data_IF_548338172856
#
_entry.id   IF_548338172856
#
_cell.length_a   1.000
_cell.length_b   1.000
_cell.length_c   1.000
_cell.angle_alpha   90.00
_cell.angle_beta   90.00
_cell.angle_gamma   90.00
#
_symmetry.space_group_name_H-M   'P 1'
#
loop_
_entity.id
_entity.type
_entity.pdbx_description
1 polymer ?
#
# COMPACT_ATOMS: atom_id res chain seq x y z
N UNK A 1 3.74 16.22 -4.13
CA UNK A 1 3.92 17.29 -3.43
C UNK A 1 3.36 16.48 -2.17
N UNK A 2 3.46 16.60 -1.24
CA UNK A 2 2.49 16.15 -0.24
C UNK A 2 2.37 17.40 1.23
N UNK A 3 1.04 17.53 1.32
CA UNK A 3 0.53 18.28 1.93
C UNK A 3 0.69 18.22 3.57
N UNK A 4 0.57 19.36 4.24
CA UNK A 4 0.31 19.24 5.91
C UNK A 4 0.01 17.95 6.98
N UNK A 5 -1.21 17.11 6.07
CA UNK A 5 -1.97 16.59 6.68
C UNK A 5 -1.93 15.15 5.96
N UNK A 6 -0.67 15.00 5.01
CA UNK A 6 -0.52 13.97 4.38
C UNK A 6 0.45 13.37 4.75
N UNK A 7 0.80 11.89 5.29
CA UNK A 7 1.85 11.14 5.13
C UNK A 7 1.88 10.24 4.19
N UNK A 8 3.10 9.68 4.33
CA UNK A 8 3.35 8.58 3.04
C UNK A 8 4.51 7.33 3.83
N UNK A 9 3.80 5.99 3.14
CA UNK A 9 4.38 4.92 3.74
C UNK A 9 4.59 3.88 2.63
N UNK A 10 5.82 4.19 2.67
CA UNK A 10 6.53 3.05 1.41
C UNK A 10 7.15 2.03 1.87
N UNK A 11 6.78 0.68 1.00
CA UNK A 11 7.22 -0.85 1.00
C UNK A 11 7.59 -1.29 -0.38
N UNK A 12 8.67 -1.71 0.02
CA UNK A 12 9.92 -2.25 -1.07
C UNK A 12 9.50 -3.55 -1.40
N UNK A 13 8.91 -4.19 -1.78
CA UNK A 13 8.91 -5.24 -2.43
C UNK A 13 9.87 -6.56 -2.96
N UNK A 14 11.06 -6.68 -2.01
CA UNK A 14 12.10 -6.61 -2.60
C UNK A 14 12.41 -8.47 -3.45
N UNK A 15 11.53 -9.41 -2.98
CA UNK A 15 11.33 -10.97 -3.50
C UNK A 15 10.49 -10.49 -5.00
N UNK A 16 9.51 -9.24 -4.89
CA UNK A 16 8.82 -9.27 -6.53
C UNK A 16 9.62 -8.36 -7.21
N UNK A 17 10.47 -7.78 -6.92
CA UNK A 17 11.60 -7.01 -7.78
C UNK A 17 12.20 -7.99 -8.34
N UNK A 18 13.15 -8.78 -7.65
CA UNK A 18 13.72 -9.76 -8.01
C UNK A 18 13.02 -10.73 -8.85
N UNK A 19 12.05 -11.02 -9.10
CA UNK A 19 11.58 -12.14 -9.90
C UNK A 19 10.77 -11.00 -10.82
N UNK A 20 11.49 -9.49 -11.23
CA UNK A 20 10.97 -8.67 -12.49
C UNK A 20 9.59 -8.77 -12.14
N UNK A 21 8.68 -8.51 -11.80
CA UNK A 21 7.04 -8.59 -11.66
C UNK A 21 6.58 -7.66 -11.04
N UNK A 22 5.68 -7.05 -12.22
CA UNK A 22 4.75 -5.75 -11.87
C UNK A 22 3.84 -6.40 -10.17
N UNK A 23 3.10 -5.09 -9.74
CA UNK A 23 2.02 -5.44 -8.64
C UNK A 23 1.51 -6.09 -9.03
N UNK A 24 0.58 -5.95 -10.73
CA UNK A 24 -0.41 -7.19 -11.03
C UNK A 24 -0.19 -8.44 -11.04
N UNK A 25 0.78 -8.54 -12.00
CA UNK A 25 1.33 -10.07 -12.13
C UNK A 25 1.89 -10.83 -10.45
N UNK A 26 2.28 -9.96 -9.66
CA UNK A 26 3.07 -10.01 -7.73
C UNK A 26 1.32 -10.65 -7.07
N UNK A 27 -0.07 -9.78 -7.86
CA UNK A 27 -0.97 -10.40 -7.00
C UNK A 27 -1.65 -11.16 -7.45
N UNK A 28 -1.75 -11.56 -9.04
CA UNK A 28 -2.29 -12.99 -9.32
C UNK A 28 -1.28 -13.89 -9.01
N UNK A 29 -0.18 -14.11 -9.14
CA UNK A 29 0.75 -15.28 -8.83
C UNK A 29 1.02 -15.47 -6.87
N UNK A 30 0.36 -14.66 -6.51
CA UNK A 30 0.39 -14.68 -4.71
C UNK A 30 1.88 -14.52 -4.69
N UNK A 31 2.28 -13.62 -4.68
CA UNK A 31 3.49 -13.06 -4.49
C UNK A 31 4.05 -12.11 -3.90
N UNK A 32 2.94 -11.20 -3.09
CA UNK A 32 2.76 -10.23 -2.33
C UNK A 32 1.31 -10.42 -1.71
N UNK A 33 1.71 -10.50 -0.54
CA UNK A 33 0.62 -11.13 0.17
C UNK A 33 -0.46 -9.79 1.46
N UNK A 34 0.26 -8.44 1.16
CA UNK A 34 -0.48 -7.53 1.55
C UNK A 34 -1.29 -6.87 0.91
N UNK A 35 -1.55 -7.24 -0.34
CA UNK A 35 -2.27 -6.52 -1.44
C UNK A 35 -3.17 -7.62 -1.77
N UNK A 36 -4.56 -7.06 -2.50
CA UNK A 36 -5.43 -7.95 -2.49
C UNK A 36 -6.21 -7.25 -4.22
N UNK A 37 -7.24 -7.90 -4.30
CA UNK A 37 -8.17 -7.16 -5.32
C UNK A 37 -9.67 -6.86 -4.43
N UNK A 38 -10.30 -5.91 -5.03
CA UNK A 38 -11.44 -5.68 -4.04
C UNK A 38 -12.50 -5.88 -4.95
N UNK A 39 -13.84 -6.14 -4.15
CA UNK A 39 -15.01 -6.21 -5.47
C UNK A 39 -15.06 -5.68 -7.07
N UNK A 40 -14.35 -4.59 -7.40
CA UNK A 40 -14.28 -3.96 -8.39
C UNK A 40 -12.87 -4.17 -9.41
N UNK A 41 -12.51 -5.42 -8.54
CA UNK A 41 -11.09 -5.91 -9.11
C UNK A 41 -9.80 -4.95 -9.12
N UNK A 42 -9.91 -3.93 -8.73
CA UNK A 42 -8.80 -2.72 -8.17
C UNK A 42 -7.92 -3.91 -7.17
N UNK A 43 -6.62 -3.54 -7.02
CA UNK A 43 -5.91 -3.66 -6.27
C UNK A 43 -5.83 -2.58 -5.08
N UNK A 44 -5.54 -2.86 -4.19
CA UNK A 44 -5.38 -2.58 -2.52
C UNK A 44 -4.82 -3.07 -1.58
N UNK A 45 -4.50 -2.52 -0.15
CA UNK A 45 -3.88 -2.99 0.62
C UNK A 45 -4.86 -3.75 1.05
N UNK A 46 -4.70 -5.09 1.85
CA UNK A 46 -6.01 -5.54 2.51
C UNK A 46 -6.04 -5.40 4.20
N UNK A 47 -6.96 -4.86 4.36
CA UNK A 47 -7.89 -3.96 5.36
C UNK A 47 -7.78 -5.05 6.85
N UNK A 48 -7.07 -6.35 6.27
CA UNK A 48 -7.03 -6.65 7.78
C UNK A 48 -5.68 -7.24 7.75
N UNK A 49 -4.78 -6.83 7.45
CA UNK A 49 -2.94 -7.29 6.85
C UNK A 49 -2.52 -6.07 8.09
N UNK A 50 -1.49 -5.99 8.63
CA UNK A 50 -0.50 -5.42 9.64
C UNK A 50 -0.27 -4.07 9.51
N UNK A 51 0.07 -3.78 7.70
CA UNK A 51 0.41 -3.05 7.51
C UNK A 51 -0.61 -1.63 7.02
N UNK A 52 -1.83 -2.31 7.53
CA UNK A 52 -3.29 -1.05 7.51
C UNK A 52 -3.36 -0.51 8.38
N UNK A 53 -2.93 -1.75 9.96
CA UNK A 53 -2.86 -1.16 10.87
C UNK A 53 -2.16 -0.16 11.54
N UNK A 54 -0.92 -0.47 10.58
CA UNK A 54 0.62 0.10 10.97
C UNK A 54 0.05 2.20 10.68
N UNK A 55 -0.15 1.97 9.21
CA UNK A 55 -0.98 2.79 8.69
C UNK A 55 -2.03 4.02 9.16
N UNK A 56 -2.83 3.35 10.25
CA UNK A 56 -4.12 3.63 10.89
C UNK A 56 -3.58 4.02 12.01
N UNK A 57 -2.50 3.83 12.89
CA UNK A 57 -1.78 4.28 14.22
C UNK A 57 -1.01 5.46 13.73
N UNK A 58 -0.47 5.64 12.72
CA UNK A 58 0.34 6.62 11.90
C UNK A 58 -0.23 7.58 11.86
N UNK A 59 -1.54 7.73 11.42
CA UNK A 59 -2.56 8.64 11.12
C UNK A 59 -3.32 9.55 12.11
N UNK A 60 -3.44 8.42 13.19
CA UNK A 60 -3.62 8.94 14.04
C UNK A 60 -2.71 9.52 15.34
N UNK A 61 -1.51 9.26 15.44
CA UNK A 61 -0.59 9.61 16.08
C UNK A 61 -0.30 11.00 15.02
N UNK A 62 -0.21 11.17 14.37
CA UNK A 62 0.56 12.49 13.69
C UNK A 62 -0.82 13.08 13.72
N UNK A 63 -2.03 12.95 13.62
CA UNK A 63 -3.60 13.90 13.00
C UNK A 63 -3.50 14.19 11.58
N UNK A 64 -2.40 13.20 10.68
CA UNK A 64 -3.27 13.82 9.56
C UNK A 64 -4.01 12.65 9.09
N UNK A 65 -4.35 12.81 7.71
CA UNK A 65 -5.94 12.38 7.41
C UNK A 65 -5.90 11.45 6.42
N UNK A 66 -4.35 11.73 5.47
CA UNK A 66 -4.58 10.88 4.31
C UNK A 66 -2.74 9.99 4.42
N UNK A 67 -2.82 8.71 4.04
CA UNK A 67 -1.56 8.27 4.02
C UNK A 67 -1.30 7.64 2.61
N UNK A 68 -0.63 8.09 1.52
CA UNK A 68 -0.18 7.76 0.70
C UNK A 68 0.96 5.82 0.82
N UNK A 69 0.20 5.17 0.63
CA UNK A 69 0.68 3.81 0.54
C UNK A 69 1.11 3.65 -0.77
N UNK A 70 2.38 3.30 -0.87
CA UNK A 70 3.46 2.62 -1.75
C UNK A 70 4.06 1.70 -2.02
N UNK A 71 3.67 0.80 -2.87
CA UNK A 71 4.43 -0.45 -3.08
C UNK A 71 5.15 -0.21 -4.33
N UNK A 72 6.74 0.01 -3.69
CA UNK A 72 7.91 -0.73 -5.21
C UNK A 72 7.95 -1.84 -5.18
N UNK A 73 8.43 -2.22 -6.33
CA UNK A 73 8.30 -3.63 -7.06
C UNK A 73 9.68 -3.66 -8.17
N UNK A 74 10.47 -2.34 -7.78
CA UNK A 74 11.97 -2.59 -9.14
C UNK A 74 11.25 -1.44 -9.97
N UNK A 75 12.84 -0.42 -10.50
CA UNK A 75 12.95 0.11 -11.15
C UNK A 75 12.58 0.12 -12.90
N UNK A 76 12.00 -1.04 -13.62
CA UNK A 76 11.09 -1.54 -14.65
C UNK A 76 10.11 -1.61 -14.76
N UNK A 77 9.40 -1.41 -13.26
CA UNK A 77 7.90 -1.78 -12.83
C UNK A 77 7.48 0.03 -12.47
N UNK A 78 6.19 0.23 -12.68
CA UNK A 78 5.10 1.25 -12.51
C UNK A 78 4.77 1.33 -10.73
N UNK A 79 5.38 2.63 -10.37
CA UNK A 79 4.75 2.65 -8.62
C UNK A 79 3.39 2.31 -8.13
N UNK A 80 3.10 1.34 -7.37
CA UNK A 80 1.82 1.29 -6.93
C UNK A 80 1.26 2.09 -5.96
N UNK A 81 0.38 3.06 -5.63
CA UNK A 81 -0.20 4.07 -4.84
C UNK A 81 -1.17 4.01 -4.48
N UNK A 82 -1.64 3.38 -3.03
CA UNK A 82 -2.87 3.68 -2.95
C UNK A 82 -3.29 5.03 -1.77
N UNK A 83 -4.41 5.89 -1.97
CA UNK A 83 -5.18 6.76 -0.82
C UNK A 83 -5.72 5.82 0.08
N UNK A 84 -4.76 6.06 2.06
CA UNK A 84 -5.72 5.35 2.42
C UNK A 84 -5.78 6.63 3.63
N UNK A 85 -7.00 6.47 3.79
CA UNK A 85 -7.97 7.60 4.82
C UNK A 85 -7.80 6.80 6.09
N UNK A 86 -7.83 8.05 7.15
CA UNK A 86 -7.79 7.91 8.35
C UNK A 86 -9.42 7.14 8.85
N UNK A 87 -9.49 6.33 9.45
CA UNK A 87 -10.36 5.26 9.73
C UNK A 87 -10.95 5.30 11.36
N UNK A 88 -11.98 5.80 11.28
CA UNK A 88 -12.56 6.17 13.39
C UNK A 88 -12.65 5.07 13.33
N UNK A 89 -13.26 3.67 13.35
CA UNK A 89 -13.87 2.71 13.49
C UNK A 89 -12.83 1.67 13.89
N UNK A 90 -11.29 2.11 13.65
CA UNK A 90 -10.44 0.80 14.39
C UNK A 90 -9.82 1.58 15.08
#
# INVERSE_FOLDING_TARGET
VINKNEIIEVKCMYKVAQLGLSVQQAVERKCITCLEKDLQNKIRLRRNHDYFFQIQGQLAITGAEICYFIVYTGDKNDIFIEEIKADKDI
#
